data_IF_556675274158
#
_entry.id   IF_556675274158
#
_cell.length_a   1.000
_cell.length_b   1.000
_cell.length_c   1.000
_cell.angle_alpha   90.00
_cell.angle_beta   90.00
_cell.angle_gamma   90.00
#
_symmetry.space_group_name_H-M   'P 1'
#
loop_
_entity.id
_entity.type
_entity.pdbx_description
1 polymer ?
#
# COMPACT_ATOMS: atom_id res chain seq x y z
N UNK A 1 29.30 -2.49 -11.00
CA UNK A 1 28.27 -2.54 -9.52
C UNK A 1 26.80 -2.25 -9.93
N UNK A 2 26.13 -3.65 -10.81
CA UNK A 2 25.22 -3.40 -11.33
C UNK A 2 23.96 -2.94 -10.51
N UNK A 3 23.07 -2.31 -10.90
CA UNK A 3 22.01 -1.47 -10.22
C UNK A 3 20.60 -2.87 -10.75
N UNK A 4 20.59 -3.54 -8.58
CA UNK A 4 19.40 -4.11 -8.72
C UNK A 4 18.23 -3.37 -9.32
N UNK A 5 17.27 -3.90 -10.21
CA UNK A 5 16.08 -3.95 -10.66
C UNK A 5 14.95 -3.93 -9.55
N UNK A 6 14.52 -3.29 -9.32
CA UNK A 6 12.97 -3.47 -8.19
C UNK A 6 12.45 -4.53 -9.17
N UNK A 7 12.69 -5.70 -8.47
CA UNK A 7 11.65 -6.71 -8.69
C UNK A 7 9.97 -5.92 -8.45
N UNK A 8 9.15 -6.25 -9.56
CA UNK A 8 7.86 -6.04 -9.45
C UNK A 8 7.03 -7.15 -9.32
N UNK A 9 6.23 -7.41 -8.67
CA UNK A 9 5.24 -8.50 -8.70
C UNK A 9 3.83 -8.03 -8.79
N UNK A 10 3.16 -8.02 -9.78
CA UNK A 10 1.75 -7.83 -9.50
C UNK A 10 0.83 -9.13 -8.82
N UNK A 11 0.29 -8.34 -7.87
CA UNK A 11 -1.21 -9.03 -7.40
C UNK A 11 -1.91 -9.83 -8.42
N UNK A 12 -2.40 -10.68 -7.96
CA UNK A 12 -3.46 -11.84 -8.86
C UNK A 12 -4.61 -11.11 -9.02
N UNK A 13 -5.58 -11.46 -9.88
CA UNK A 13 -6.65 -10.49 -10.30
C UNK A 13 -8.05 -11.07 -9.37
N UNK A 14 -7.97 -11.69 -8.93
CA UNK A 14 -9.07 -12.78 -8.05
C UNK A 14 -8.67 -12.64 -6.27
N UNK A 15 -7.69 -11.94 -6.15
CA UNK A 15 -7.77 -11.83 -4.80
C UNK A 15 -8.11 -10.78 -4.05
N UNK A 16 -8.65 -10.98 -2.85
CA UNK A 16 -9.39 -9.96 -1.73
C UNK A 16 -8.51 -9.14 -1.55
N UNK A 17 -8.72 -7.67 -1.50
CA UNK A 17 -7.09 -7.01 -1.67
C UNK A 17 -6.46 -6.80 -0.56
N UNK A 18 -7.47 -7.07 0.94
CA UNK A 18 -6.71 -7.61 1.65
C UNK A 18 -5.94 -9.07 1.84
N UNK A 19 -5.96 -10.21 1.23
CA UNK A 19 -5.28 -11.49 0.75
C UNK A 19 -4.05 -11.20 0.63
N UNK A 20 -4.22 -10.00 -0.32
CA UNK A 20 -3.00 -9.86 -1.38
C UNK A 20 -1.97 -9.22 -0.21
N UNK A 21 -2.10 -8.16 0.61
CA UNK A 21 -1.17 -7.64 2.08
C UNK A 21 -0.07 -8.96 2.13
N UNK A 22 -0.97 -10.36 2.44
CA UNK A 22 -0.10 -10.96 3.49
C UNK A 22 1.03 -11.26 2.13
N UNK A 23 0.81 -11.59 0.76
CA UNK A 23 1.77 -11.90 -0.54
C UNK A 23 2.69 -10.82 -0.68
N UNK A 24 2.13 -9.55 -0.63
CA UNK A 24 2.85 -8.07 -1.33
C UNK A 24 3.73 -7.45 -0.06
N UNK A 25 4.15 -8.19 1.24
CA UNK A 25 4.53 -7.87 2.03
C UNK A 25 6.12 -7.32 1.61
N UNK A 26 6.74 -6.48 1.64
CA UNK A 26 8.04 -5.99 0.98
C UNK A 26 9.55 -7.16 2.10
N UNK A 27 10.84 -7.46 1.46
CA UNK A 27 11.70 -8.00 1.79
C UNK A 27 11.72 -7.41 3.51
N UNK A 28 12.21 -8.11 4.89
CA UNK A 28 12.44 -7.64 6.24
C UNK A 28 13.06 -6.25 6.10
N UNK A 29 12.94 -5.14 6.46
CA UNK A 29 13.80 -3.87 6.76
C UNK A 29 13.03 -2.92 5.80
N UNK A 30 11.86 -3.58 5.21
CA UNK A 30 10.96 -2.68 4.06
C UNK A 30 9.84 -1.86 5.03
N UNK A 31 9.62 -0.74 4.32
CA UNK A 31 8.38 0.00 5.11
C UNK A 31 6.83 -0.18 3.58
N UNK A 32 6.09 -0.84 4.09
CA UNK A 32 4.56 -0.93 3.36
C UNK A 32 3.62 0.38 4.12
N UNK A 33 2.68 1.43 3.04
CA UNK A 33 1.82 2.26 3.21
C UNK A 33 0.67 1.45 2.76
N UNK A 34 0.11 1.49 3.18
CA UNK A 34 -1.79 1.06 3.28
C UNK A 34 -2.19 2.19 3.51
N UNK A 35 -3.87 2.17 2.74
CA UNK A 35 -4.87 2.99 2.79
C UNK A 35 -5.56 2.99 4.15
N UNK A 36 -6.14 3.44 4.46
CA UNK A 36 -6.97 3.54 6.04
C UNK A 36 -7.85 2.58 6.37
N UNK A 37 -8.41 1.50 4.72
CA UNK A 37 -9.19 0.41 4.85
C UNK A 37 -8.14 -0.15 5.30
N UNK A 38 -7.01 -0.70 5.14
CA UNK A 38 -6.16 -1.47 5.55
C UNK A 38 -5.68 -1.19 7.15
N UNK A 39 -6.45 -0.35 8.12
CA UNK A 39 -6.16 -0.44 9.44
C UNK A 39 -6.47 -1.68 10.32
N UNK A 40 -5.39 -2.05 10.96
CA UNK A 40 -5.73 -3.57 11.32
C UNK A 40 -4.60 -3.85 12.38
N UNK A 41 -4.48 -3.24 13.55
CA UNK A 41 -3.00 -3.53 14.63
C UNK A 41 -3.02 -5.03 14.25
N UNK A 42 -3.62 -5.62 14.31
CA UNK A 42 -3.02 -7.26 14.27
C UNK A 42 -2.29 -7.52 12.85
N UNK A 43 -2.88 -6.91 11.87
CA UNK A 43 -1.93 -7.43 10.33
C UNK A 43 -0.72 -6.53 10.54
N UNK A 44 -0.39 -4.84 11.29
CA UNK A 44 0.58 -4.58 12.16
C UNK A 44 1.65 -5.00 12.50
N UNK A 45 1.22 -5.86 13.53
CA UNK A 45 1.85 -7.12 14.50
C UNK A 45 2.52 -7.72 13.72
N UNK A 46 1.67 -8.69 13.00
CA UNK A 46 2.28 -9.66 12.43
C UNK A 46 3.63 -9.38 10.88
N UNK A 47 3.20 -8.23 10.42
CA UNK A 47 4.20 -7.59 9.96
C UNK A 47 5.18 -7.35 10.32
N UNK A 48 5.21 -6.42 11.67
CA UNK A 48 6.50 -6.49 12.38
C UNK A 48 7.21 -7.16 12.78
N UNK A 49 6.41 -8.59 12.44
CA UNK A 49 7.13 -9.82 13.76
C UNK A 49 7.61 -10.31 12.17
N UNK A 50 7.55 -10.20 10.53
CA UNK A 50 8.14 -10.74 9.46
C UNK A 50 9.08 -8.95 9.34
N UNK A 51 9.55 -8.05 10.25
CA UNK A 51 10.48 -7.18 9.83
C UNK A 51 10.16 -6.00 8.94
N UNK A 52 8.59 -5.85 8.83
CA UNK A 52 8.34 -5.16 7.86
C UNK A 52 7.20 -4.40 8.94
N UNK A 53 7.86 -2.83 8.63
CA UNK A 53 6.53 -1.57 9.15
C UNK A 53 5.47 -1.40 8.23
N UNK A 54 4.32 -1.43 8.84
CA UNK A 54 3.63 -1.13 7.89
C UNK A 54 2.57 -0.55 8.61
N UNK A 55 2.54 1.16 7.55
CA UNK A 55 1.71 1.98 7.89
C UNK A 55 0.44 2.42 7.34
N UNK A 56 -0.40 2.69 8.38
CA UNK A 56 -2.05 2.92 7.33
C UNK A 56 -2.28 4.50 9.16
N UNK A 57 -2.98 4.86 7.87
CA UNK A 57 -4.05 5.74 8.85
C UNK A 57 -4.70 4.96 9.46
N UNK A 58 -5.22 5.91 10.79
CA UNK A 58 -6.33 5.17 11.60
C UNK A 58 -7.26 5.50 10.78
N UNK A 59 -8.54 4.15 10.94
CA UNK A 59 -9.84 4.28 10.49
C UNK A 59 -11.11 5.07 10.91
N UNK A 60 -10.89 5.84 12.19
CA UNK A 60 -11.24 6.68 12.32
C UNK A 60 -10.47 7.73 12.47
N UNK A 61 -10.60 8.79 11.92
CA UNK A 61 -9.58 10.03 11.82
C UNK A 61 -9.30 10.93 12.81
N UNK A 62 -10.29 10.76 14.06
CA UNK A 62 -10.51 11.01 15.26
C UNK A 62 -9.73 10.67 16.42
N UNK A 63 -9.41 9.37 16.21
CA UNK A 63 -8.07 8.83 16.88
C UNK A 63 -6.71 8.66 16.39
N UNK A 64 -6.48 9.81 15.54
CA UNK A 64 -5.13 9.12 14.73
C UNK A 64 -4.11 10.28 15.89
N UNK A 65 -3.19 9.68 16.28
CA UNK A 65 -2.40 10.64 17.02
C UNK A 65 -1.36 11.52 17.08
N UNK A 66 -1.42 11.24 15.66
CA UNK A 66 0.07 11.97 14.69
C UNK A 66 -0.99 12.54 13.36
N UNK A 67 -1.24 13.86 13.85
CA UNK A 67 -1.82 14.91 12.34
C UNK A 67 -0.86 14.75 11.45
N UNK A 68 0.53 14.77 11.52
CA UNK A 68 1.50 15.55 10.62
C UNK A 68 1.95 13.65 9.85
N UNK A 69 1.78 13.14 10.73
CA UNK A 69 1.98 11.37 10.08
C UNK A 69 0.87 11.12 9.33
N UNK A 70 -0.17 11.16 9.73
CA UNK A 70 -1.45 11.13 8.42
C UNK A 70 -1.44 11.84 7.25
N UNK A 71 -1.25 13.17 7.54
CA UNK A 71 -0.80 14.18 6.42
C UNK A 71 0.32 13.63 5.27
N UNK A 72 1.25 13.22 5.66
CA UNK A 72 1.97 12.33 4.98
C UNK A 72 1.64 11.32 4.52
N UNK A 73 0.82 9.97 4.82
CA UNK A 73 0.66 8.92 4.05
C UNK A 73 -0.58 9.71 3.23
N UNK A 74 -1.70 10.56 3.67
CA UNK A 74 -2.46 11.09 2.46
C UNK A 74 -1.62 11.57 1.43
N UNK A 75 -1.10 12.45 1.44
CA UNK A 75 -0.09 13.08 0.47
C UNK A 75 0.95 11.68 -0.64
N UNK A 76 1.57 10.67 -0.04
CA UNK A 76 1.65 9.27 -0.77
C UNK A 76 0.38 8.41 -1.27
N UNK A 77 -0.52 8.09 -0.74
CA UNK A 77 -1.42 7.79 -1.55
C UNK A 77 -1.91 8.50 -2.45
N UNK A 78 -2.37 9.70 -2.52
CA UNK A 78 -2.71 10.76 -3.61
C UNK A 78 -1.78 10.54 -4.88
N UNK A 79 -0.17 10.79 -4.29
CA UNK A 79 0.86 10.44 -5.18
C UNK A 79 0.70 9.26 -6.40
N UNK A 80 0.75 7.92 -5.36
CA UNK A 80 0.01 6.58 -5.82
C UNK A 80 -0.63 6.32 -6.74
N UNK A 81 -1.92 7.22 -6.43
CA UNK A 81 -3.07 6.91 -7.23
C UNK A 81 -3.12 8.23 -8.25
N UNK A 82 -2.48 8.73 -8.58
CA UNK A 82 -1.72 9.94 -9.54
C UNK A 82 -1.44 8.97 -10.50
N UNK A 83 -0.08 8.38 -9.89
CA UNK A 83 0.77 7.86 -10.71
C UNK A 83 -0.46 6.49 -11.58
N UNK A 84 -0.83 5.85 -10.51
CA UNK A 84 -1.63 4.61 -11.06
C UNK A 84 -2.60 4.88 -12.46
N UNK A 85 -3.63 6.04 -12.30
CA UNK A 85 -4.36 6.41 -13.22
C UNK A 85 -3.63 6.79 -14.24
N UNK A 86 -2.27 7.55 -14.19
CA UNK A 86 -1.79 8.06 -15.49
C UNK A 86 -1.25 6.79 -16.33
N UNK A 87 -0.62 5.57 -15.59
CA UNK A 87 -0.57 4.63 -16.01
C UNK A 87 -1.69 3.81 -16.99
N UNK A 88 -2.93 3.62 -15.78
CA UNK A 88 -4.14 2.89 -16.17
C UNK A 88 -4.44 3.70 -17.48
N UNK A 89 -4.55 5.28 -17.89
CA UNK A 89 -4.26 5.86 -18.87
C UNK A 89 -3.80 5.80 -19.91
N UNK A 90 -2.33 5.32 -19.91
CA UNK A 90 -1.32 5.56 -20.94
C UNK A 90 -1.79 4.37 -21.40
N UNK A 91 -1.64 2.71 -20.69
CA UNK A 91 -2.14 1.69 -21.33
C UNK A 91 -3.54 0.83 -21.37
N UNK A 92 -3.78 2.13 -21.50
CA UNK A 92 -5.56 2.02 -21.55
C UNK A 92 -6.03 0.33 -21.26
N UNK A 93 -5.63 0.33 -19.61
CA UNK A 93 -5.92 -0.52 -19.09
C UNK A 93 -7.02 0.18 -17.96
N UNK A 94 -7.83 1.18 -18.19
CA UNK A 94 -9.48 1.13 -17.35
C UNK A 94 -10.14 0.14 -18.38
N UNK A 95 -10.72 0.33 -17.16
CA UNK A 95 -12.07 -1.28 -17.79
C UNK A 95 -13.15 -0.42 -18.02
N UNK A 96 -13.84 -0.88 -19.30
CA UNK A 96 -14.61 0.40 -19.62
C UNK A 96 -15.94 -0.83 -19.13
N UNK A 97 -16.59 -0.55 -18.67
CA UNK A 97 -18.29 -0.93 -17.98
C UNK A 97 -19.24 -0.91 -19.53
N UNK A 98 -19.32 -1.79 -19.67
CA UNK A 98 -20.63 -2.08 -21.05
C UNK A 98 -22.00 -2.81 -20.48
#
# INVERSE_FOLDING_TARGET
MGRTRPAFEIAPARATVKALLLETAGPPGTVGIGDRWYYSPALAAERAAAGVRFLTPYLPTSTEPDPARAAMLAASRYRFETVNGQLADRYHAKRKWA
#
